data_IF_571777624495
#
_entry.id   IF_571777624495
#
_cell.length_a   1.000
_cell.length_b   1.000
_cell.length_c   1.000
_cell.angle_alpha   90.00
_cell.angle_beta   90.00
_cell.angle_gamma   90.00
#
_symmetry.space_group_name_H-M   'P 1'
#
loop_
_entity.id
_entity.type
_entity.pdbx_description
1 polymer ?
#
# COMPACT_ATOMS: atom_id res chain seq x y z
N UNK A 1 -2.52 27.53 -37.98
CA UNK A 1 -3.18 26.78 -39.22
C UNK A 1 -4.50 25.47 -38.04
N UNK A 2 -5.77 25.80 -38.37
CA UNK A 2 -6.68 25.36 -37.52
C UNK A 2 -7.09 24.06 -38.94
N UNK A 3 -6.76 22.84 -38.30
CA UNK A 3 -7.52 21.77 -39.31
C UNK A 3 -7.80 20.75 -37.99
N UNK A 4 -8.82 20.00 -37.58
CA UNK A 4 -9.90 19.70 -38.67
C UNK A 4 -10.51 18.76 -38.18
N UNK A 5 -11.98 18.45 -37.50
CA UNK A 5 -13.20 17.55 -37.55
C UNK A 5 -12.96 15.93 -37.76
N UNK A 6 -13.13 15.74 -36.72
CA UNK A 6 -13.45 14.10 -37.08
C UNK A 6 -14.22 13.50 -35.80
N UNK A 7 -15.38 13.18 -36.08
CA UNK A 7 -16.87 12.24 -35.30
C UNK A 7 -16.39 11.24 -35.20
N UNK A 8 -17.44 9.82 -34.23
CA UNK A 8 -17.50 9.20 -33.74
C UNK A 8 -18.31 7.92 -34.72
N UNK A 9 -18.19 6.79 -34.57
CA UNK A 9 -19.18 5.96 -34.44
C UNK A 9 -19.24 5.22 -33.08
N UNK A 10 -20.88 5.13 -32.88
CA UNK A 10 -21.90 4.74 -31.53
C UNK A 10 -21.72 3.16 -32.23
N UNK A 11 -21.51 2.28 -30.93
CA UNK A 11 -22.24 1.16 -30.89
C UNK A 11 -22.37 0.60 -29.69
N UNK A 12 -23.55 0.75 -28.88
CA UNK A 12 -24.03 -0.54 -27.84
C UNK A 12 -25.47 -0.24 -28.39
N UNK A 13 -26.31 -1.44 -27.75
CA UNK A 13 -26.04 -2.55 -27.11
C UNK A 13 -26.71 -3.81 -27.68
N UNK A 14 -26.72 -5.13 -26.81
CA UNK A 14 -27.89 -5.98 -26.34
C UNK A 14 -27.37 -7.11 -25.77
N UNK A 15 -28.51 -7.81 -24.80
CA UNK A 15 -27.99 -8.48 -23.84
C UNK A 15 -28.68 -10.04 -24.01
N UNK A 16 -27.78 -10.73 -22.78
CA UNK A 16 -27.89 -11.95 -22.41
C UNK A 16 -28.67 -12.20 -20.82
N UNK A 17 -30.30 -12.33 -21.06
CA UNK A 17 -30.47 -12.94 -19.56
C UNK A 17 -30.47 -14.41 -19.56
N UNK A 18 -30.30 -14.77 -17.84
CA UNK A 18 -30.60 -15.65 -17.00
C UNK A 18 -31.15 -16.86 -17.30
N UNK A 19 -30.24 -17.28 -16.06
CA UNK A 19 -31.33 -18.26 -15.53
C UNK A 19 -30.23 -19.10 -13.65
N UNK A 20 -30.81 -18.87 -12.57
CA UNK A 20 -30.68 -19.47 -11.73
C UNK A 20 -29.72 -20.64 -11.30
N UNK A 21 -29.31 -20.66 -9.89
CA UNK A 21 -29.89 -21.22 -8.96
C UNK A 21 -28.82 -21.31 -7.46
N UNK A 22 -29.09 -20.87 -6.37
CA UNK A 22 -28.72 -20.74 -5.16
C UNK A 22 -27.62 -21.99 -4.61
N UNK A 23 -27.21 -21.87 -3.61
CA UNK A 23 -26.82 -21.56 -2.26
C UNK A 23 -25.83 -21.16 -1.30
N UNK A 24 -26.95 -20.33 -0.10
CA UNK A 24 -26.52 -19.52 0.51
C UNK A 24 -25.41 -20.55 1.92
N UNK A 25 -24.69 -19.75 2.00
CA UNK A 25 -24.04 -20.30 3.25
C UNK A 25 -24.16 -18.88 3.94
N UNK A 26 -24.90 -19.43 5.44
CA UNK A 26 -25.25 -18.27 7.11
C UNK A 26 -23.53 -18.00 6.94
N UNK A 27 -23.34 -16.38 6.78
CA UNK A 27 -22.15 -16.40 7.16
C UNK A 27 -22.56 -15.61 8.61
N UNK A 28 -22.48 -16.60 9.66
CA UNK A 28 -21.77 -15.93 10.87
C UNK A 28 -21.18 -14.62 10.94
N UNK A 29 -21.86 -13.41 11.28
CA UNK A 29 -21.39 -11.99 11.56
C UNK A 29 -20.41 -12.25 12.62
N UNK A 30 -19.02 -12.55 12.01
CA UNK A 30 -17.65 -11.88 12.61
C UNK A 30 -17.54 -10.82 12.36
N UNK A 31 -17.71 -10.01 13.71
CA UNK A 31 -17.03 -8.60 13.51
C UNK A 31 -15.83 -8.76 13.83
N UNK A 32 -14.95 -9.34 12.44
CA UNK A 32 -13.71 -8.85 12.06
C UNK A 32 -13.66 -7.68 11.67
N UNK A 33 -13.20 -6.37 12.93
CA UNK A 33 -13.05 -5.19 12.37
C UNK A 33 -12.31 -4.79 10.65
N UNK A 34 -13.35 -4.23 10.68
CA UNK A 34 -13.10 -3.80 8.70
C UNK A 34 -12.11 -3.79 7.91
N UNK A 35 -11.92 -4.17 6.90
CA UNK A 35 -10.39 -3.64 6.37
C UNK A 35 -10.19 -2.83 6.33
N UNK A 36 -9.06 -1.65 6.98
CA UNK A 36 -9.02 -0.73 6.66
C UNK A 36 -8.58 -0.68 4.62
N UNK A 37 -9.27 -0.13 4.26
CA UNK A 37 -8.96 0.36 3.16
C UNK A 37 -8.17 1.43 3.35
N UNK A 38 -7.47 1.61 2.31
CA UNK A 38 -6.63 2.93 2.48
C UNK A 38 -7.35 4.57 3.32
N UNK A 39 -7.30 4.45 4.52
CA UNK A 39 -8.33 5.37 5.00
C UNK A 39 -7.34 6.19 5.61
N UNK A 40 -6.75 7.13 4.61
CA UNK A 40 -6.49 8.87 5.94
C UNK A 40 -7.27 9.43 5.18
N UNK A 41 -7.75 10.42 5.22
CA UNK A 41 -8.40 11.46 5.17
C UNK A 41 -7.78 12.28 4.02
N UNK A 42 -8.53 13.03 3.07
CA UNK A 42 -8.00 13.87 2.01
C UNK A 42 -6.47 15.26 2.95
N UNK A 43 -6.00 15.02 3.59
CA UNK A 43 -4.98 15.51 4.15
C UNK A 43 -3.43 15.41 2.95
N UNK A 44 -3.07 16.48 3.12
CA UNK A 44 -1.83 16.49 1.94
C UNK A 44 -0.90 15.88 2.70
N UNK A 45 -0.19 15.06 1.97
CA UNK A 45 1.30 14.35 2.28
C UNK A 45 1.99 15.49 3.13
N UNK A 46 2.32 15.14 4.04
CA UNK A 46 3.68 16.29 4.39
C UNK A 46 4.87 15.75 5.16
N UNK A 47 6.08 16.41 4.54
CA UNK A 47 7.34 15.89 5.17
C UNK A 47 7.57 15.50 6.79
N UNK A 48 6.86 16.95 7.64
CA UNK A 48 6.62 17.03 9.10
C UNK A 48 5.85 16.14 9.78
N UNK A 49 4.60 15.83 9.16
CA UNK A 49 3.87 14.75 9.32
C UNK A 49 3.45 13.41 9.43
N UNK A 50 4.05 12.84 10.21
CA UNK A 50 4.06 10.88 10.22
C UNK A 50 2.54 10.49 9.58
N UNK A 51 1.68 11.27 10.05
CA UNK A 51 0.16 10.88 10.09
C UNK A 51 -0.68 11.16 8.76
N UNK A 52 0.41 11.88 7.70
CA UNK A 52 -0.51 12.40 6.20
C UNK A 52 -0.13 11.14 5.58
N UNK A 53 0.97 10.28 5.93
CA UNK A 53 1.14 8.97 5.20
C UNK A 53 0.08 8.15 5.21
N UNK A 54 -0.51 7.69 4.08
CA UNK A 54 -2.02 6.43 3.87
C UNK A 54 -1.62 5.55 4.71
N UNK A 55 -2.35 4.98 5.25
CA UNK A 55 -2.59 3.82 5.76
C UNK A 55 -2.89 2.82 4.68
N UNK A 56 -2.04 1.54 5.02
CA UNK A 56 -2.74 0.23 4.22
C UNK A 56 -2.88 -1.50 4.97
N UNK A 57 -4.17 -1.80 4.24
CA UNK A 57 -4.14 -3.10 4.92
C UNK A 57 -3.19 -3.71 5.27
N UNK A 58 -3.08 -4.62 6.41
CA UNK A 58 -2.37 -5.47 6.70
C UNK A 58 -2.66 -7.17 6.85
N UNK A 59 -4.40 -7.08 6.66
CA UNK A 59 -4.82 -8.57 7.17
C UNK A 59 -4.33 -9.22 6.18
N UNK A 60 -4.03 -11.32 6.88
CA UNK A 60 -3.76 -12.07 5.51
C UNK A 60 -4.10 -13.34 6.26
N UNK A 61 -4.14 -14.16 5.07
CA UNK A 61 -4.45 -15.71 5.12
C UNK A 61 -3.28 -16.30 5.25
N UNK A 62 -2.32 -16.17 4.66
CA UNK A 62 -1.12 -16.81 4.75
C UNK A 62 0.22 -15.56 3.65
N UNK A 63 1.39 -16.31 3.87
CA UNK A 63 2.40 -15.34 3.74
C UNK A 63 2.31 -15.05 2.20
N UNK A 64 1.94 -15.72 1.46
CA UNK A 64 1.44 -14.88 -0.38
C UNK A 64 0.56 -13.92 -0.39
N UNK A 65 -0.30 -13.66 0.75
CA UNK A 65 -1.04 -12.25 0.62
C UNK A 65 -0.35 -11.01 1.35
N UNK A 66 1.35 -11.11 1.31
CA UNK A 66 2.10 -10.14 1.91
C UNK A 66 2.85 -9.48 1.09
N UNK A 67 3.16 -8.40 1.26
CA UNK A 67 4.57 -7.72 0.46
C UNK A 67 4.88 -6.96 1.17
N UNK A 68 6.23 -6.92 1.15
CA UNK A 68 7.23 -5.53 2.01
C UNK A 68 6.94 -4.28 1.55
N UNK A 69 6.35 -3.12 2.13
CA UNK A 69 6.53 -1.63 1.52
C UNK A 69 8.15 -1.76 2.04
N UNK A 70 8.34 -0.50 1.86
CA UNK A 70 9.74 0.71 2.18
C UNK A 70 9.29 1.81 2.77
N UNK A 71 9.04 2.22 3.55
CA UNK A 71 8.12 3.67 3.88
C UNK A 71 9.68 4.60 4.29
N UNK A 72 10.06 5.75 3.97
CA UNK A 72 10.54 6.55 4.41
C UNK A 72 10.00 7.48 5.35
N UNK A 73 10.72 7.14 6.83
CA UNK A 73 10.16 8.00 7.92
C UNK A 73 10.87 9.12 8.40
N UNK A 74 12.02 9.44 7.74
CA UNK A 74 12.55 11.26 7.79
C UNK A 74 13.25 11.04 6.63
N UNK A 75 14.17 12.61 6.47
CA UNK A 75 14.56 13.09 5.14
C UNK A 75 16.27 12.45 5.65
N UNK A 76 16.61 11.92 6.60
CA UNK A 76 17.58 11.69 6.43
C UNK A 76 17.54 10.26 5.78
N UNK A 77 16.94 9.59 4.98
CA UNK A 77 16.71 8.16 4.46
C UNK A 77 16.48 7.20 5.31
N UNK A 78 16.14 6.94 6.53
CA UNK A 78 15.88 6.00 7.64
C UNK A 78 14.63 5.21 6.85
N UNK A 79 14.77 4.22 7.05
CA UNK A 79 13.64 3.23 6.20
C UNK A 79 12.76 2.36 7.06
N UNK A 80 11.52 2.45 7.13
CA UNK A 80 10.86 1.35 7.99
C UNK A 80 10.15 0.05 7.03
N UNK A 81 10.61 -1.08 7.24
CA UNK A 81 9.72 -1.92 6.17
C UNK A 81 8.39 -2.44 7.23
N UNK A 82 7.95 -2.25 6.27
CA UNK A 82 6.34 -2.43 6.65
C UNK A 82 5.48 -3.77 6.21
N UNK A 83 4.72 -4.52 6.87
CA UNK A 83 4.29 -5.57 6.31
C UNK A 83 2.49 -5.50 5.43
N UNK A 84 2.42 -5.24 4.57
CA UNK A 84 1.05 -4.73 3.59
C UNK A 84 0.43 -6.16 3.16
N UNK A 85 -0.97 -5.65 2.60
CA UNK A 85 -1.39 -7.02 1.61
C UNK A 85 -1.07 -6.52 0.46
N UNK A 86 -0.93 -7.74 0.14
CA UNK A 86 0.13 -7.98 -1.66
C UNK A 86 -0.89 -6.81 -2.66
N UNK A 87 -2.21 -6.79 -2.50
CA UNK A 87 -2.91 -6.03 -3.55
C UNK A 87 -2.78 -4.88 -3.16
N UNK A 88 -2.28 -3.91 -1.86
CA UNK A 88 -2.19 -2.58 -1.84
C UNK A 88 -0.66 -2.27 -2.05
N UNK A 89 0.31 -3.07 -2.81
CA UNK A 89 1.32 -2.97 -2.83
C UNK A 89 1.71 -1.41 -3.84
N UNK A 90 0.60 -2.01 -5.12
CA UNK A 90 1.11 -0.31 -5.90
C UNK A 90 0.62 0.91 -5.17
N UNK A 91 -0.39 0.89 -4.24
CA UNK A 91 -0.65 2.13 -3.68
C UNK A 91 0.28 2.73 -2.94
N UNK A 92 0.84 1.53 -2.48
CA UNK A 92 1.97 1.97 -1.22
C UNK A 92 3.13 2.55 -2.05
N UNK A 93 3.75 1.94 -3.23
CA UNK A 93 4.56 2.85 -4.21
C UNK A 93 4.23 4.09 -4.70
N UNK A 94 2.90 4.40 -4.99
CA UNK A 94 2.41 5.52 -5.57
C UNK A 94 2.47 7.08 -4.41
N UNK A 95 2.15 6.00 -2.90
CA UNK A 95 1.61 7.07 -1.53
C UNK A 95 3.50 7.28 -1.71
N UNK A 96 4.34 6.38 -1.54
CA UNK A 96 6.04 6.87 -1.32
C UNK A 96 6.41 7.86 -2.75
N UNK A 97 5.89 7.61 -3.64
CA UNK A 97 6.72 8.02 -4.70
C UNK A 97 6.34 10.00 -4.86
N UNK A 98 4.82 9.98 -4.59
CA UNK A 98 4.05 11.34 -4.13
C UNK A 98 4.89 11.50 -2.66
N UNK A 99 5.09 11.02 -1.83
CA UNK A 99 5.57 11.55 -0.59
C UNK A 99 7.23 12.29 -1.45
N UNK A 100 8.13 11.66 -1.50
CA UNK A 100 9.42 11.46 -2.34
C UNK A 100 9.19 12.96 -2.93
N UNK A 101 8.39 13.17 -3.72
CA UNK A 101 8.04 14.67 -4.53
C UNK A 101 7.75 15.46 -3.69
N UNK A 102 7.35 15.62 -2.76
CA UNK A 102 6.43 16.87 -1.58
C UNK A 102 7.77 16.97 -0.85
N UNK A 103 8.93 15.93 -0.76
CA UNK A 103 9.91 16.43 0.20
C UNK A 103 11.21 16.10 -0.38
N UNK A 104 11.39 17.39 -1.18
CA UNK A 104 12.62 17.45 -2.18
C UNK A 104 13.93 18.09 -1.30
N UNK A 105 13.78 18.54 -0.02
CA UNK A 105 14.81 18.74 0.83
C UNK A 105 15.21 17.36 1.35
N UNK A 106 14.59 16.77 1.23
CA UNK A 106 15.09 14.85 1.85
C UNK A 106 16.21 14.88 1.16
N UNK A 107 16.17 14.27 -0.06
CA UNK A 107 17.20 13.96 -1.21
C UNK A 107 18.79 14.82 -0.88
N UNK A 108 18.70 16.47 -0.23
CA UNK A 108 19.77 16.72 -0.08
C UNK A 108 20.50 16.42 1.41
N UNK A 109 19.53 15.68 2.28
CA UNK A 109 20.31 15.75 3.48
C UNK A 109 21.37 14.99 3.53
N UNK A 110 22.72 15.89 4.06
CA UNK A 110 23.98 15.13 4.34
C UNK A 110 23.81 14.02 5.76
N UNK A 111 23.15 13.62 5.79
CA UNK A 111 22.85 12.72 6.92
C UNK A 111 23.68 10.96 6.93
N UNK A 112 23.75 10.41 7.63
CA UNK A 112 24.22 8.92 7.54
C UNK A 112 22.84 8.13 7.55
N UNK A 113 22.99 7.53 6.57
CA UNK A 113 21.97 6.43 6.26
C UNK A 113 22.21 5.09 7.29
N UNK A 114 20.63 5.29 7.90
CA UNK A 114 20.07 4.15 9.29
C UNK A 114 19.96 3.48 8.43
N UNK A 115 20.02 2.31 9.56
CA UNK A 115 19.65 1.09 9.46
C UNK A 115 18.42 0.59 9.10
N UNK A 116 17.77 -0.06 8.10
CA UNK A 116 16.18 -0.17 7.86
C UNK A 116 15.55 -0.91 8.93
N UNK A 117 14.61 -0.36 9.90
CA UNK A 117 13.82 -1.04 10.84
C UNK A 117 13.11 -1.67 10.20
N UNK A 118 12.11 -2.85 10.81
CA UNK A 118 10.81 -3.85 10.51
C UNK A 118 10.07 -3.14 11.33
N UNK A 119 8.63 -3.70 10.75
CA UNK A 119 7.49 -3.28 11.91
C UNK A 119 7.51 -4.00 13.34
N UNK A 120 8.46 -5.08 13.41
CA UNK A 120 8.60 -5.91 14.75
C UNK A 120 9.44 -5.54 15.29
N UNK A 121 10.14 -3.61 14.77
CA UNK A 121 11.36 -3.08 15.70
C UNK A 121 12.99 -3.57 15.45
N UNK A 122 12.61 -4.69 14.70
CA UNK A 122 14.24 -5.06 14.36
C UNK A 122 15.30 -4.43 13.58
N UNK A 123 16.37 -4.25 13.52
CA UNK A 123 16.63 -3.47 12.15
C UNK A 123 17.91 -4.70 11.54
N UNK A 124 17.87 -4.25 10.15
CA UNK A 124 18.48 -5.04 9.24
C UNK A 124 19.21 -3.77 8.55
N UNK A 125 20.72 -4.01 8.22
CA UNK A 125 21.49 -3.45 7.65
C UNK A 125 21.67 -3.90 5.93
N UNK A 126 20.93 -4.82 5.32
CA UNK A 126 20.36 -4.78 4.24
C UNK A 126 18.91 -5.16 3.98
N UNK A 127 18.53 -3.93 3.62
CA UNK A 127 16.57 -4.14 3.03
C UNK A 127 16.40 -5.35 2.02
N UNK A 128 17.30 -5.92 1.57
CA UNK A 128 16.89 -6.72 0.71
C UNK A 128 16.80 -8.42 1.67
N UNK A 129 17.64 -8.21 2.77
CA UNK A 129 17.34 -9.41 3.67
C UNK A 129 16.11 -9.36 4.55
N UNK A 130 14.72 -8.28 4.60
CA UNK A 130 13.47 -8.37 4.77
C UNK A 130 13.00 -9.17 4.48
N UNK A 131 12.19 -9.91 5.52
CA UNK A 131 11.03 -11.23 4.42
C UNK A 131 9.76 -10.52 5.34
N UNK A 132 8.61 -11.06 4.54
CA UNK A 132 7.40 -10.88 4.89
C UNK A 132 6.64 -12.17 5.45
N UNK A 133 5.80 -12.24 6.61
CA UNK A 133 5.39 -13.62 7.14
C UNK A 133 3.61 -13.07 7.31
N UNK A 134 2.93 -13.84 7.43
CA UNK A 134 1.42 -13.85 7.92
C UNK A 134 1.64 -14.14 9.36
N UNK A 135 1.35 -13.18 10.39
CA UNK A 135 1.67 -13.65 11.81
C UNK A 135 0.17 -13.44 12.54
N UNK A 136 -0.71 -13.96 12.80
CA UNK A 136 -1.94 -14.09 13.68
C UNK A 136 -2.89 -13.05 12.74
N UNK A 137 -2.68 -13.29 11.66
CA UNK A 137 -4.27 -12.79 10.43
C UNK A 137 -3.66 -11.39 10.09
N UNK A 138 -2.17 -11.23 10.43
CA UNK A 138 -1.43 -9.64 10.13
C UNK A 138 -0.22 -10.09 9.24
N UNK A 139 0.17 -8.94 8.59
CA UNK A 139 1.10 -9.56 7.57
C UNK A 139 2.70 -8.24 8.50
N UNK A 140 3.31 -9.29 8.80
CA UNK A 140 4.55 -8.27 9.76
C UNK A 140 6.03 -8.50 9.09
N UNK A 141 6.85 -7.96 8.97
CA UNK A 141 8.28 -7.85 8.73
C UNK A 141 9.27 -8.35 9.86
N UNK A 142 10.36 -9.27 9.11
CA UNK A 142 11.13 -9.52 10.36
C UNK A 142 12.53 -10.04 8.97
N UNK A 143 13.72 -9.57 9.50
CA UNK A 143 15.12 -9.89 9.08
C UNK A 143 14.58 -11.19 9.02
N UNK A 144 15.44 -11.97 7.49
CA UNK A 144 16.00 -13.41 7.32
C UNK A 144 16.70 -14.19 8.34
#
# INVERSE_FOLDING_TARGET
>A
MLAGCGAAPTASPTPVADAAAETAPDTASIDVGAPVDAANGDAPLSCEDPTSFPRFGRTCVGDADCAVGLHRIDCCGSLTAVGLRADQRASFEAAESTWRSVCPECDVCMCSTKPTTTDSGRTVTDPSRVVVACQKDVCVTAPE
#
